data_IF_320565616936
#
_entry.id   IF_320565616936
#
_cell.length_a   1.000
_cell.length_b   1.000
_cell.length_c   1.000
_cell.angle_alpha   90.00
_cell.angle_beta   90.00
_cell.angle_gamma   90.00
#
_symmetry.space_group_name_H-M   'P 1'
#
loop_
_entity.id
_entity.type
_entity.pdbx_description
1 polymer ?
#
# COMPACT_ATOMS: atom_id res chain seq x y z
N UNK A 1 2.04 14.70 -13.69
CA UNK A 1 0.97 15.62 -12.66
C UNK A 1 -0.32 14.54 -13.58
N UNK A 2 -0.65 13.61 -13.09
CA UNK A 2 -1.80 13.19 -13.77
C UNK A 2 -2.42 12.40 -12.49
N UNK A 3 -3.26 13.35 -12.24
CA UNK A 3 -4.97 13.34 -11.23
C UNK A 3 -5.42 11.43 -10.82
N UNK A 4 -5.17 10.99 -10.30
CA UNK A 4 -5.60 9.60 -10.17
C UNK A 4 -6.91 9.69 -9.98
N UNK A 5 -8.01 8.87 -10.97
CA UNK A 5 -9.71 9.62 -10.70
C UNK A 5 -9.93 9.09 -9.48
N UNK A 6 -10.09 9.93 -8.11
CA UNK A 6 -10.99 9.65 -6.89
C UNK A 6 -11.99 9.05 -7.64
N UNK A 7 -12.30 7.76 -7.57
CA UNK A 7 -13.33 6.86 -7.58
C UNK A 7 -14.24 7.29 -6.51
N UNK A 8 -15.35 8.43 -6.16
CA UNK A 8 -16.23 8.52 -5.60
C UNK A 8 -17.33 7.22 -5.42
N UNK A 9 -17.31 6.60 -4.51
CA UNK A 9 -18.12 5.77 -4.00
C UNK A 9 -19.07 6.06 -3.95
N UNK A 10 -20.48 6.25 -4.50
CA UNK A 10 -21.57 6.92 -4.42
C UNK A 10 -22.40 5.63 -3.20
N UNK A 11 -22.26 5.96 -2.20
CA UNK A 11 -23.45 5.56 -1.18
C UNK A 11 -24.32 5.53 -1.76
N UNK A 12 -25.30 4.43 -2.14
CA UNK A 12 -26.63 4.58 -2.23
C UNK A 12 -27.31 4.43 -0.87
N UNK A 13 -28.10 5.36 -0.59
CA UNK A 13 -28.39 5.69 1.00
C UNK A 13 -29.89 5.28 0.92
N UNK A 14 -30.39 3.87 1.38
CA UNK A 14 -31.50 3.40 1.31
C UNK A 14 -31.93 3.88 3.43
N UNK A 15 -32.49 4.69 3.59
CA UNK A 15 -33.05 5.57 4.38
C UNK A 15 -33.54 4.54 5.73
N UNK A 16 -33.37 4.29 6.91
CA UNK A 16 -34.10 4.00 7.76
C UNK A 16 -33.41 4.53 8.94
N UNK A 17 -34.13 5.43 9.88
CA UNK A 17 -33.55 5.93 11.26
C UNK A 17 -33.91 5.14 12.30
N UNK A 18 -32.71 4.60 12.96
CA UNK A 18 -32.48 3.83 14.68
C UNK A 18 -31.52 4.77 15.15
N UNK A 19 -31.68 5.32 16.16
CA UNK A 19 -30.91 5.94 16.87
C UNK A 19 -29.04 4.67 17.66
N UNK A 20 -28.20 4.76 16.62
CA UNK A 20 -27.29 4.36 17.86
C UNK A 20 -26.00 5.13 16.36
N UNK A 21 -25.29 5.63 17.56
CA UNK A 21 -23.97 6.32 17.15
C UNK A 21 -23.25 5.42 15.72
N UNK A 22 -23.35 5.69 14.74
CA UNK A 22 -22.81 5.34 13.50
C UNK A 22 -21.38 5.17 13.82
N UNK A 23 -21.22 4.01 13.95
CA UNK A 23 -19.60 3.64 14.46
C UNK A 23 -18.52 4.40 13.43
N UNK A 24 -18.16 5.28 12.87
CA UNK A 24 -17.15 5.94 12.22
C UNK A 24 -16.27 4.83 11.50
N UNK A 25 -15.80 4.02 12.09
CA UNK A 25 -15.31 2.65 12.18
C UNK A 25 -15.87 1.47 11.18
N UNK A 26 -16.95 1.63 11.32
CA UNK A 26 -17.95 0.43 10.10
C UNK A 26 -17.43 0.46 8.82
N UNK A 27 -16.87 1.49 8.42
CA UNK A 27 -16.45 1.66 6.63
C UNK A 27 -15.33 2.36 6.75
N UNK A 28 -14.72 2.55 7.37
CA UNK A 28 -13.05 3.37 7.61
C UNK A 28 -11.94 1.96 7.45
N UNK A 29 -10.88 2.17 6.53
CA UNK A 29 -10.00 1.60 6.19
C UNK A 29 -8.75 1.71 7.49
N UNK A 30 -8.77 0.27 8.56
CA UNK A 30 -8.01 0.32 9.25
C UNK A 30 -6.49 1.54 9.36
N UNK A 31 -5.86 0.97 8.21
CA UNK A 31 -4.72 2.27 7.61
C UNK A 31 -4.56 2.60 6.47
N UNK A 32 -3.90 3.29 5.50
CA UNK A 32 -3.83 3.52 4.39
C UNK A 32 -2.11 4.04 4.20
N UNK A 33 -1.29 3.33 3.12
CA UNK A 33 -0.43 3.77 2.91
C UNK A 33 -0.30 3.89 1.32
N UNK A 34 0.66 5.50 1.70
CA UNK A 34 0.96 6.07 0.17
C UNK A 34 2.12 5.70 -0.51
N UNK A 35 1.86 4.62 -1.70
CA UNK A 35 3.06 4.04 -2.76
C UNK A 35 2.97 4.94 -4.03
N UNK A 36 4.15 5.45 -4.01
CA UNK A 36 4.34 6.17 -4.92
C UNK A 36 4.60 5.67 -6.28
N UNK A 37 4.06 5.92 -7.65
CA UNK A 37 4.08 5.39 -8.94
C UNK A 37 5.55 5.27 -8.80
N UNK A 38 5.66 3.45 -9.20
CA UNK A 38 7.14 2.96 -9.36
C UNK A 38 7.45 3.34 -11.24
N UNK A 39 8.51 3.60 -11.38
CA UNK A 39 9.03 3.95 -12.41
C UNK A 39 10.10 2.00 -12.79
N UNK A 40 10.16 2.14 -14.53
CA UNK A 40 10.75 0.62 -14.51
C UNK A 40 11.90 1.30 -15.39
N UNK A 41 13.24 0.69 -14.55
CA UNK A 41 14.15 1.13 -14.77
C UNK A 41 14.95 -0.25 -15.12
N UNK A 42 16.43 -0.45 -14.99
CA UNK A 42 17.21 -1.60 -15.08
C UNK A 42 17.14 -2.95 -14.28
N UNK A 43 16.58 -3.93 -14.99
CA UNK A 43 16.37 -5.49 -14.37
C UNK A 43 17.14 -6.16 -14.37
N UNK A 44 17.05 -7.32 -12.72
CA UNK A 44 18.01 -8.17 -13.34
C UNK A 44 17.46 -9.01 -14.41
N UNK A 45 18.09 -10.22 -14.64
CA UNK A 45 18.37 -11.53 -15.36
C UNK A 45 17.70 -12.34 -14.45
N UNK A 46 16.53 -13.44 -14.91
CA UNK A 46 15.54 -13.96 -13.94
C UNK A 46 16.38 -14.45 -13.33
N UNK A 47 17.34 -15.79 -13.25
CA UNK A 47 18.42 -16.39 -12.41
C UNK A 47 18.13 -15.41 -10.86
N UNK A 48 19.13 -14.35 -11.43
CA UNK A 48 19.41 -13.22 -10.56
C UNK A 48 18.30 -13.01 -9.75
N UNK A 49 17.34 -12.34 -10.28
CA UNK A 49 15.92 -12.28 -9.85
C UNK A 49 15.14 -13.07 -8.98
N UNK A 50 15.01 -14.07 -9.09
CA UNK A 50 14.77 -15.56 -8.28
C UNK A 50 15.67 -15.64 -7.55
N UNK A 51 16.97 -15.22 -7.29
CA UNK A 51 17.75 -15.77 -6.09
C UNK A 51 17.55 -14.94 -5.37
N UNK A 52 17.38 -13.02 -5.85
CA UNK A 52 17.05 -11.95 -4.38
C UNK A 52 16.09 -11.92 -3.83
N UNK A 53 14.84 -12.30 -4.96
CA UNK A 53 13.41 -11.92 -4.90
C UNK A 53 12.81 -10.72 -5.04
N UNK A 54 13.65 -10.19 -5.82
CA UNK A 54 13.38 -8.99 -6.70
C UNK A 54 13.43 -9.03 -7.87
N UNK A 55 13.09 -8.65 -9.21
CA UNK A 55 13.58 -7.90 -10.24
C UNK A 55 13.98 -6.73 -10.50
N UNK A 56 13.32 -5.79 -9.34
CA UNK A 56 14.28 -4.80 -9.18
C UNK A 56 15.25 -4.27 -8.43
N UNK A 57 16.97 -3.94 -9.19
CA UNK A 57 18.22 -3.82 -8.50
C UNK A 57 17.90 -2.90 -7.38
N UNK A 58 16.74 -1.62 -7.11
CA UNK A 58 16.67 -0.90 -5.98
C UNK A 58 15.94 -1.28 -4.97
N UNK A 59 15.36 -2.45 -5.24
CA UNK A 59 14.12 -3.32 -4.15
C UNK A 59 15.41 -4.01 -3.73
N UNK A 60 16.51 -4.42 -3.39
CA UNK A 60 17.31 -5.30 -3.33
C UNK A 60 17.97 -4.75 -1.99
N UNK A 61 17.65 -4.54 -1.04
CA UNK A 61 18.02 -3.27 0.31
C UNK A 61 18.08 -4.02 1.51
N UNK A 62 19.48 -3.87 2.28
CA UNK A 62 19.61 -4.70 3.19
C UNK A 62 18.49 -4.75 4.20
N UNK A 63 17.82 -5.61 5.13
CA UNK A 63 17.27 -6.10 5.62
C UNK A 63 17.70 -4.89 7.40
N UNK A 64 18.56 -4.07 7.20
CA UNK A 64 18.32 -3.42 8.26
C UNK A 64 17.75 -3.19 9.23
N UNK A 65 18.00 -3.98 10.45
CA UNK A 65 17.22 -3.80 11.83
C UNK A 65 17.35 -2.49 12.42
N UNK A 66 16.51 -1.42 11.87
CA UNK A 66 16.88 -0.57 12.80
C UNK A 66 15.88 -0.51 14.37
N UNK A 67 16.71 -1.09 15.29
CA UNK A 67 16.37 -1.00 16.36
C UNK A 67 16.44 -1.94 17.59
N UNK A 68 17.17 -3.26 16.61
CA UNK A 68 17.92 -4.07 17.67
C UNK A 68 20.04 -3.98 17.58
N UNK A 69 19.88 -4.00 19.42
CA UNK A 69 21.31 -4.00 19.22
C UNK A 69 22.11 -5.02 18.68
N UNK A 70 23.36 -5.38 18.36
CA UNK A 70 23.57 -6.91 18.22
C UNK A 70 24.43 -7.01 19.16
N UNK A 71 24.27 -8.18 20.02
CA UNK A 71 24.83 -8.27 21.52
C UNK A 71 26.46 -8.53 21.41
#
# INVERSE_FOLDING_TARGET
>A
MQNAPQRRMVVVKNSHPTAYEEDFMQGASLAMAYVPWQHWNTTYETDVALCRGTIFPELDLPFLCYGRCAK
#
